data_IF_564084591161
#
_entry.id   IF_564084591161
#
_cell.length_a   1.000
_cell.length_b   1.000
_cell.length_c   1.000
_cell.angle_alpha   90.00
_cell.angle_beta   90.00
_cell.angle_gamma   90.00
#
_symmetry.space_group_name_H-M   'P 1'
#
loop_
_entity.id
_entity.type
_entity.pdbx_description
1 polymer ?
#
# COMPACT_ATOMS: atom_id res chain seq x y z
N UNK A 1 -31.32 40.31 23.25
CA UNK A 1 -30.36 41.01 24.17
C UNK A 1 -28.89 40.35 23.85
N UNK A 2 -28.16 41.41 23.38
CA UNK A 2 -26.77 41.11 23.41
C UNK A 2 -26.14 39.44 23.93
N UNK A 3 -26.01 39.32 24.76
CA UNK A 3 -25.92 37.98 25.56
C UNK A 3 -26.02 37.11 24.08
N UNK A 4 -27.48 36.70 23.70
CA UNK A 4 -27.94 35.97 22.70
C UNK A 4 -27.13 35.82 21.38
N UNK A 5 -26.27 36.81 20.90
CA UNK A 5 -25.71 37.30 20.10
C UNK A 5 -24.55 36.65 19.91
N UNK A 6 -23.82 36.41 21.23
CA UNK A 6 -22.51 36.16 21.22
C UNK A 6 -22.19 34.90 21.72
N UNK A 7 -23.62 34.25 22.23
CA UNK A 7 -23.73 32.78 21.99
C UNK A 7 -23.70 31.96 21.04
N UNK A 8 -24.36 32.24 19.98
CA UNK A 8 -24.22 31.49 18.49
C UNK A 8 -23.02 32.10 17.76
N UNK A 9 -22.52 33.09 18.16
CA UNK A 9 -21.09 33.22 17.58
C UNK A 9 -19.87 32.24 17.74
N UNK A 10 -20.12 32.39 19.38
CA UNK A 10 -19.34 31.04 19.84
C UNK A 10 -19.65 29.89 19.44
N UNK A 11 -21.29 29.43 19.45
CA UNK A 11 -21.22 28.15 19.21
C UNK A 11 -20.73 27.71 17.75
N UNK A 12 -20.71 28.84 16.58
CA UNK A 12 -20.51 28.41 15.48
C UNK A 12 -18.95 28.48 15.55
N UNK A 13 -18.66 28.87 16.15
CA UNK A 13 -16.47 28.90 16.70
C UNK A 13 -16.33 27.70 16.47
N UNK A 14 -16.73 27.09 18.23
CA UNK A 14 -17.11 26.06 18.32
C UNK A 14 -16.88 24.98 17.20
N UNK A 15 -18.51 25.08 16.54
CA UNK A 15 -18.53 23.76 15.88
C UNK A 15 -17.60 24.16 14.27
N UNK A 16 -16.98 25.54 13.62
CA UNK A 16 -16.27 25.11 13.19
C UNK A 16 -14.62 24.32 13.22
N UNK A 17 -14.11 24.89 14.66
CA UNK A 17 -12.83 24.57 15.23
C UNK A 17 -13.11 22.85 15.21
N UNK A 18 -13.74 22.36 15.74
CA UNK A 18 -14.25 21.14 16.04
C UNK A 18 -14.39 20.17 14.63
N UNK A 19 -15.09 20.62 13.97
CA UNK A 19 -15.22 20.25 12.38
C UNK A 19 -14.04 19.73 11.66
N UNK A 20 -12.84 21.37 11.67
CA UNK A 20 -11.78 21.51 11.57
C UNK A 20 -10.69 20.03 11.64
N UNK A 21 -10.71 20.37 13.45
CA UNK A 21 -10.18 19.22 14.08
C UNK A 21 -10.11 17.69 13.28
N UNK A 22 -11.45 17.50 14.09
CA UNK A 22 -12.80 16.20 13.54
C UNK A 22 -11.65 15.76 11.92
N UNK A 23 -11.88 16.61 11.06
CA UNK A 23 -11.54 16.44 9.63
C UNK A 23 -10.12 16.32 9.36
N UNK A 24 -9.24 16.80 10.34
CA UNK A 24 -7.78 16.91 9.94
C UNK A 24 -7.44 15.16 10.76
N UNK A 25 -8.30 15.03 12.19
CA UNK A 25 -7.55 13.81 12.52
C UNK A 25 -8.01 12.39 11.86
N UNK A 26 -9.33 12.52 11.42
CA UNK A 26 -9.48 12.01 10.13
C UNK A 26 -8.79 11.43 8.95
N UNK A 27 -8.71 12.68 8.22
CA UNK A 27 -7.54 12.95 6.97
C UNK A 27 -6.70 12.16 7.43
N UNK A 28 -5.78 11.93 8.68
CA UNK A 28 -4.56 11.87 8.96
C UNK A 28 -4.96 10.23 9.34
N UNK A 29 -5.45 9.65 9.81
CA UNK A 29 -6.20 8.20 10.39
C UNK A 29 -6.03 7.76 8.75
N UNK A 30 -7.38 7.90 8.07
CA UNK A 30 -7.36 6.97 6.99
C UNK A 30 -5.71 7.16 5.82
N UNK A 31 -5.23 8.66 6.12
CA UNK A 31 -3.93 8.45 5.11
C UNK A 31 -3.01 7.63 5.38
N UNK A 32 -3.18 7.50 6.61
CA UNK A 32 -2.11 6.42 7.52
C UNK A 32 -2.36 4.66 6.98
N UNK A 33 -3.67 4.59 7.45
CA UNK A 33 -4.03 3.37 7.34
C UNK A 33 -3.94 2.79 5.38
N UNK A 34 -4.48 3.66 4.86
CA UNK A 34 -4.05 3.66 3.06
C UNK A 34 -2.81 3.54 2.88
N UNK A 35 -1.96 4.47 3.48
CA UNK A 35 -0.83 4.40 2.99
C UNK A 35 0.14 3.43 3.51
N UNK A 36 -0.73 2.53 4.76
CA UNK A 36 0.41 1.23 5.34
C UNK A 36 -0.30 0.30 4.69
N UNK A 37 -1.64 -0.29 3.82
CA UNK A 37 -1.95 -1.23 3.59
C UNK A 37 -1.60 -1.33 1.91
N UNK A 38 -1.34 -0.26 1.77
CA UNK A 38 -0.73 -0.22 0.08
C UNK A 38 0.77 -0.48 0.10
N UNK A 39 1.61 0.09 1.23
CA UNK A 39 3.06 -0.34 1.41
C UNK A 39 3.59 -1.74 1.50
N UNK A 40 2.66 -1.93 2.20
CA UNK A 40 2.67 -3.66 2.56
C UNK A 40 2.29 -4.66 1.39
N UNK A 41 0.83 -4.19 0.69
CA UNK A 41 0.61 -5.12 -0.86
C UNK A 41 1.83 -5.07 -1.34
N UNK A 42 2.48 -3.63 -1.51
CA UNK A 42 3.99 -3.77 -2.51
C UNK A 42 4.22 -4.38 -2.12
N UNK A 43 4.89 -4.26 -1.02
CA UNK A 43 5.95 -5.04 -0.77
C UNK A 43 6.13 -6.54 -0.62
N UNK A 44 4.92 -7.39 -0.43
CA UNK A 44 4.30 -8.47 -0.46
C UNK A 44 4.50 -8.84 -1.90
N UNK A 45 4.13 -8.41 -3.41
CA UNK A 45 3.88 -8.22 -4.63
C UNK A 45 5.52 -8.39 -5.06
N UNK A 46 5.71 -7.16 -4.80
CA UNK A 46 7.50 -7.35 -4.91
C UNK A 46 8.70 -8.60 -4.58
N UNK A 47 8.34 -8.60 -3.06
CA UNK A 47 9.13 -10.23 -2.54
C UNK A 47 9.06 -10.93 -3.00
N UNK A 48 7.71 -12.09 -3.53
CA UNK A 48 7.22 -12.50 -4.35
C UNK A 48 7.46 -12.47 -5.88
N UNK A 49 7.41 -11.86 -6.73
CA UNK A 49 8.36 -11.47 -7.56
C UNK A 49 9.93 -11.46 -7.21
N UNK A 50 10.39 -11.10 -6.30
CA UNK A 50 11.96 -11.28 -6.15
C UNK A 50 12.34 -12.73 -6.62
N UNK A 51 11.58 -13.18 -5.39
CA UNK A 51 11.56 -14.81 -4.99
C UNK A 51 11.85 -15.61 -5.79
N UNK A 52 10.57 -15.49 -6.78
CA UNK A 52 10.37 -16.10 -8.30
C UNK A 52 11.77 -16.29 -9.15
N UNK A 53 11.96 -14.63 -9.12
CA UNK A 53 12.98 -14.61 -9.98
C UNK A 53 14.54 -15.49 -9.47
N UNK A 54 14.54 -15.38 -8.25
CA UNK A 54 15.34 -15.88 -7.63
C UNK A 54 15.63 -17.26 -7.85
N UNK A 55 14.40 -18.20 -7.56
CA UNK A 55 14.47 -19.51 -7.71
C UNK A 55 14.60 -19.36 -9.26
N UNK A 56 14.09 -19.00 -10.02
CA UNK A 56 14.41 -19.37 -11.40
C UNK A 56 16.10 -19.31 -11.68
N UNK A 57 16.50 -18.32 -11.64
CA UNK A 57 18.26 -17.98 -11.58
C UNK A 57 19.00 -19.52 -10.99
N UNK A 58 18.94 -20.12 -9.85
CA UNK A 58 19.33 -20.88 -9.29
C UNK A 58 19.12 -22.43 -9.77
N UNK A 59 17.98 -22.42 -10.12
CA UNK A 59 17.43 -23.69 -11.11
C UNK A 59 18.01 -23.67 -12.50
N UNK A 60 18.43 -22.50 -13.14
CA UNK A 60 19.21 -21.97 -13.96
C UNK A 60 20.86 -22.82 -14.13
N UNK A 61 21.08 -22.09 -12.77
CA UNK A 61 22.24 -23.07 -12.47
C UNK A 61 22.46 -24.25 -12.00
N UNK A 62 21.72 -24.64 -11.32
CA UNK A 62 22.09 -26.05 -11.53
C UNK A 62 21.54 -26.86 -12.42
N UNK A 63 21.26 -26.40 -13.76
CA UNK A 63 20.98 -26.86 -14.98
C UNK A 63 19.46 -27.76 -15.22
N UNK A 64 18.79 -27.10 -14.71
CA UNK A 64 17.54 -27.48 -14.72
C UNK A 64 16.77 -27.20 -16.19
N UNK A 65 16.14 -27.78 -17.12
CA UNK A 65 15.78 -27.64 -18.13
C UNK A 65 14.47 -26.12 -18.11
N UNK A 66 14.51 -25.75 -19.16
CA UNK A 66 13.06 -24.29 -19.08
C UNK A 66 12.08 -24.78 -18.77
N UNK A 67 11.15 -25.56 -19.14
CA UNK A 67 10.05 -26.87 -19.09
C UNK A 67 9.95 -26.73 -17.84
N UNK A 68 10.63 -27.04 -17.01
CA UNK A 68 10.89 -27.41 -15.45
C UNK A 68 10.91 -26.54 -14.48
N UNK A 69 11.87 -24.98 -14.81
CA UNK A 69 11.90 -24.42 -14.21
C UNK A 69 10.10 -23.37 -14.69
N UNK A 70 9.54 -23.45 -15.87
CA UNK A 70 8.71 -22.88 -15.88
C UNK A 70 7.45 -23.63 -14.94
N UNK A 71 7.36 -24.55 -14.62
CA UNK A 71 6.43 -25.26 -13.96
C UNK A 71 6.84 -25.11 -12.35
N UNK A 72 8.02 -25.01 -11.99
CA UNK A 72 8.00 -24.36 -10.77
C UNK A 72 7.71 -22.76 -10.23
N UNK A 73 8.13 -22.22 -11.06
CA UNK A 73 8.33 -20.62 -10.91
C UNK A 73 7.35 -20.05 -11.67
N UNK A 74 6.82 -20.71 -12.45
CA UNK A 74 5.44 -20.44 -13.14
C UNK A 74 5.92 -18.77 -14.40
N UNK A 75 6.69 -18.71 -14.68
CA UNK A 75 7.33 -17.31 -15.51
C UNK A 75 7.09 -18.00 -16.85
N UNK A 76 7.20 -17.35 -18.07
CA UNK A 76 7.11 -17.33 -19.15
C UNK A 76 8.46 -17.49 -19.41
N UNK A 77 8.71 -18.45 -20.83
CA UNK A 77 10.06 -19.44 -21.36
C UNK A 77 11.14 -18.20 -21.35
N UNK A 78 10.60 -16.86 -22.18
CA UNK A 78 10.86 -15.87 -22.58
C UNK A 78 11.88 -14.79 -21.02
N UNK A 79 11.13 -15.05 -20.43
CA UNK A 79 11.27 -14.51 -18.46
C UNK A 79 12.95 -15.40 -18.29
N UNK A 80 12.19 -16.69 -18.40
CA UNK A 80 13.61 -17.66 -17.85
C UNK A 80 14.88 -17.25 -18.68
N UNK A 81 14.78 -17.38 -20.10
CA UNK A 81 15.36 -17.02 -20.96
C UNK A 81 15.97 -15.61 -21.03
N UNK A 82 16.07 -14.78 -20.28
CA UNK A 82 15.76 -13.31 -20.56
C UNK A 82 16.85 -13.61 -18.69
N UNK A 83 16.93 -14.54 -17.81
CA UNK A 83 17.35 -14.61 -16.85
C UNK A 83 19.08 -14.47 -16.55
#
# INVERSE_FOLDING_TARGET
VQWQIEQIEEAQMRGREEGREEGREEGREEGREEGREEGIQQGIQQGIQQNTIAIARSCKQQGLDTETIMAITQLSREDIEAL
#
